data_IF_979675392833
#
_entry.id   IF_979675392833
#
_cell.length_a   1.000
_cell.length_b   1.000
_cell.length_c   1.000
_cell.angle_alpha   90.00
_cell.angle_beta   90.00
_cell.angle_gamma   90.00
#
_symmetry.space_group_name_H-M   'P 1'
#
loop_
_entity.id
_entity.type
_entity.pdbx_description
1 polymer ?
#
# COMPACT_ATOMS: atom_id res chain seq x y z
N UNK A 1 11.59 -12.33 -23.94
CA UNK A 1 11.16 -10.80 -23.48
C UNK A 1 11.50 -10.96 -22.15
N UNK A 2 12.62 -10.08 -21.87
CA UNK A 2 12.60 -9.42 -20.16
C UNK A 2 11.41 -9.19 -19.41
N UNK A 3 11.68 -9.94 -17.99
CA UNK A 3 10.71 -9.86 -17.14
C UNK A 3 10.73 -8.19 -16.68
N UNK A 4 9.08 -7.95 -16.65
CA UNK A 4 8.85 -6.55 -15.74
C UNK A 4 9.36 -6.42 -14.37
N UNK A 5 9.75 -4.97 -14.49
CA UNK A 5 10.36 -4.37 -13.25
C UNK A 5 9.41 -3.64 -12.63
N UNK A 6 8.90 -4.36 -11.36
CA UNK A 6 8.11 -3.43 -10.08
C UNK A 6 8.58 -2.59 -9.59
N UNK A 7 8.65 -1.14 -9.27
CA UNK A 7 9.32 -0.78 -7.97
C UNK A 7 7.90 -0.69 -6.99
N UNK A 8 8.53 -1.13 -5.82
CA UNK A 8 7.73 -1.16 -4.64
C UNK A 8 8.35 -0.59 -3.79
N UNK A 9 7.47 1.23 -3.49
CA UNK A 9 8.62 1.90 -2.88
C UNK A 9 7.49 2.13 -0.81
N UNK A 10 8.21 1.97 -0.03
CA UNK A 10 8.00 2.25 1.34
C UNK A 10 7.82 4.13 1.47
N UNK A 11 6.71 4.42 1.68
CA UNK A 11 6.81 5.86 2.21
C UNK A 11 7.37 6.04 3.31
N UNK A 12 7.35 5.22 4.25
CA UNK A 12 8.41 5.56 5.68
C UNK A 12 9.77 5.27 5.57
N UNK A 13 10.71 5.45 6.47
CA UNK A 13 12.06 5.35 6.35
C UNK A 13 12.35 4.26 7.11
N UNK A 14 11.22 3.41 7.94
CA UNK A 14 11.90 2.23 9.09
C UNK A 14 12.26 0.87 7.27
N UNK A 15 13.73 0.71 7.97
CA UNK A 15 14.61 -0.48 7.09
C UNK A 15 14.42 -1.75 7.36
N UNK A 16 13.53 -1.79 8.78
CA UNK A 16 12.82 -3.47 8.81
C UNK A 16 11.38 -3.56 8.11
N UNK A 17 10.81 -2.52 8.27
CA UNK A 17 10.24 -2.51 7.17
C UNK A 17 9.45 -2.78 6.05
N UNK A 18 10.74 -1.94 5.54
CA UNK A 18 11.41 -2.51 4.12
C UNK A 18 11.63 -3.78 3.51
N UNK A 19 12.20 -4.25 4.51
CA UNK A 19 12.80 -5.32 4.51
C UNK A 19 11.73 -6.33 4.29
N UNK A 20 10.86 -6.45 5.31
CA UNK A 20 9.31 -7.47 5.15
C UNK A 20 8.84 -7.14 4.27
N UNK A 21 8.30 -6.13 3.51
CA UNK A 21 7.52 -5.67 2.33
C UNK A 21 8.58 -6.22 1.10
N UNK A 22 9.67 -5.93 1.27
CA UNK A 22 10.75 -6.80 -0.25
C UNK A 22 10.46 -8.14 -0.24
N UNK A 23 10.74 -8.90 1.01
CA UNK A 23 10.42 -10.51 0.81
C UNK A 23 8.78 -10.51 0.37
N UNK A 24 7.83 -10.17 0.85
CA UNK A 24 6.61 -10.58 0.32
C UNK A 24 6.27 -9.82 -1.23
N UNK A 25 6.82 -8.67 -1.37
CA UNK A 25 6.59 -8.38 -2.91
C UNK A 25 7.23 -9.27 -3.59
N UNK A 26 8.25 -10.07 -3.69
CA UNK A 26 9.08 -10.80 -4.08
C UNK A 26 8.53 -12.12 -4.29
N UNK A 27 7.93 -12.72 -3.25
CA UNK A 27 6.88 -13.79 -3.36
C UNK A 27 5.73 -13.45 -4.13
N UNK A 28 4.78 -12.74 -3.73
CA UNK A 28 4.01 -12.36 -4.74
C UNK A 28 4.25 -12.39 -6.23
N UNK A 29 5.45 -11.48 -6.25
CA UNK A 29 5.90 -11.51 -7.88
C UNK A 29 6.22 -12.60 -8.59
N UNK A 30 7.09 -13.48 -7.91
CA UNK A 30 7.29 -14.88 -8.30
C UNK A 30 8.10 -14.81 -9.67
N UNK A 31 7.35 -15.50 -10.65
CA UNK A 31 8.43 -15.84 -12.24
C UNK A 31 7.85 -14.62 -12.98
N UNK A 32 7.15 -13.96 -11.97
CA UNK A 32 6.29 -12.83 -13.47
C UNK A 32 6.73 -11.46 -13.49
N UNK A 33 7.16 -10.98 -12.32
CA UNK A 33 8.03 -9.45 -12.74
C UNK A 33 9.41 -9.63 -11.83
N UNK A 34 10.45 -8.86 -12.49
CA UNK A 34 11.37 -8.57 -11.11
C UNK A 34 11.04 -7.38 -10.11
N UNK A 35 10.75 -7.47 -8.65
CA UNK A 35 11.04 -6.68 -7.66
C UNK A 35 12.11 -5.86 -7.11
N UNK A 36 12.28 -4.53 -7.36
CA UNK A 36 12.88 -3.40 -6.73
C UNK A 36 12.44 -2.92 -5.51
N UNK A 37 12.96 -2.73 -4.08
CA UNK A 37 11.87 -2.31 -2.91
C UNK A 37 13.32 -1.13 -2.72
N UNK A 38 12.41 0.03 -2.11
CA UNK A 38 12.61 1.42 -2.15
C UNK A 38 12.14 1.76 -0.80
N UNK A 39 12.70 2.41 0.38
CA UNK A 39 12.16 3.25 1.17
C UNK A 39 12.22 4.83 0.96
N UNK A 40 11.06 5.68 1.56
CA UNK A 40 11.92 6.76 1.74
C UNK A 40 13.36 7.34 2.68
N UNK A 41 13.64 8.05 2.23
CA UNK A 41 15.00 8.79 2.63
C UNK A 41 14.71 9.46 4.17
N UNK A 42 14.02 10.38 3.77
CA UNK A 42 13.32 11.77 4.41
C UNK A 42 11.86 11.20 4.99
N UNK A 43 11.47 11.80 6.05
CA UNK A 43 9.83 11.32 6.39
C UNK A 43 9.84 10.95 8.00
N UNK A 44 8.63 10.68 8.04
CA UNK A 44 8.65 9.71 9.39
C UNK A 44 9.31 8.35 9.60
N UNK A 45 9.45 8.06 10.78
CA UNK A 45 9.72 6.18 10.91
C UNK A 45 8.88 5.36 10.26
N UNK A 46 7.57 5.88 11.31
CA UNK A 46 6.13 5.31 11.00
C UNK A 46 5.04 6.24 10.01
N UNK A 47 3.70 5.80 9.71
CA UNK A 47 2.70 6.47 8.93
C UNK A 47 1.62 6.32 9.79
N UNK A 48 1.47 6.83 10.38
CA UNK A 48 0.37 7.06 11.87
C UNK A 48 -1.07 7.77 12.02
N UNK A 49 -0.45 8.56 11.07
CA UNK A 49 -1.48 10.05 11.05
C UNK A 49 -1.51 11.02 9.72
N UNK A 50 -2.56 11.93 9.53
CA UNK A 50 -2.67 12.92 8.17
C UNK A 50 -0.94 13.93 8.04
N UNK A 51 -0.47 14.59 9.24
CA UNK A 51 0.84 14.53 8.93
C UNK A 51 1.63 13.53 8.22
N UNK A 52 2.21 12.08 8.69
CA UNK A 52 2.90 11.20 8.64
C UNK A 52 2.60 11.01 6.96
N UNK A 53 0.91 11.06 6.79
CA UNK A 53 0.98 10.85 5.41
C UNK A 53 1.87 11.88 4.35
N UNK A 54 1.14 13.16 4.71
CA UNK A 54 2.11 14.07 3.72
C UNK A 54 3.39 13.88 3.73
N UNK A 55 4.37 14.07 5.17
CA UNK A 55 5.68 13.85 4.77
C UNK A 55 6.22 12.88 4.06
N UNK A 56 5.37 11.57 4.35
CA UNK A 56 5.64 10.17 3.77
C UNK A 56 5.97 10.44 2.10
N UNK A 57 4.76 10.48 1.50
CA UNK A 57 4.29 10.98 0.25
C UNK A 57 5.42 11.59 -0.25
N UNK A 58 5.95 12.92 0.01
CA UNK A 58 7.19 13.58 -0.25
C UNK A 58 8.33 13.30 -0.30
N UNK A 59 8.32 12.70 0.78
CA UNK A 59 9.66 11.11 0.67
C UNK A 59 9.90 9.74 -0.22
N UNK A 60 8.50 10.14 -0.51
CA UNK A 60 9.09 8.24 -1.26
C UNK A 60 8.03 9.49 -2.36
N UNK A 61 7.69 10.82 -3.44
CA UNK A 61 8.17 11.13 -4.70
C UNK A 61 9.38 11.51 -4.90
N UNK A 62 10.22 12.13 -4.00
CA UNK A 62 11.39 12.11 -4.29
C UNK A 62 12.59 11.18 -4.41
N UNK A 63 12.33 10.00 -4.16
CA UNK A 63 13.00 8.47 -4.14
C UNK A 63 12.14 8.19 -5.61
N UNK A 64 11.24 8.25 -5.44
CA UNK A 64 10.35 7.16 -7.34
C UNK A 64 11.41 8.89 -8.34
N UNK A 65 11.38 9.85 -8.62
CA UNK A 65 11.80 11.07 -8.97
C UNK A 65 13.16 10.87 -9.25
N UNK A 66 14.16 9.99 -8.20
CA UNK A 66 15.68 10.10 -8.15
C UNK A 66 15.95 8.96 -9.11
N UNK A 67 15.23 7.80 -9.06
CA UNK A 67 15.40 6.98 -9.90
C UNK A 67 15.71 6.86 -10.91
N UNK A 68 17.16 6.13 -11.04
CA UNK A 68 17.25 5.83 -12.26
C UNK A 68 17.22 5.12 -13.35
N UNK A 69 17.01 3.84 -12.75
CA UNK A 69 16.37 2.76 -13.53
C UNK A 69 15.24 2.44 -14.49
N UNK A 70 14.49 1.92 -15.16
CA UNK A 70 13.73 1.51 -15.86
C UNK A 70 12.62 0.38 -14.71
N UNK A 71 11.57 1.08 -14.58
CA UNK A 71 10.21 0.14 -14.49
C UNK A 71 9.46 0.04 -15.28
N UNK A 72 8.53 -0.98 -15.02
CA UNK A 72 7.03 -0.96 -15.68
C UNK A 72 5.85 -1.01 -14.78
N UNK A 73 5.94 -0.85 -13.50
CA UNK A 73 4.69 -0.39 -12.98
C UNK A 73 5.52 0.23 -11.28
N UNK A 74 4.71 0.99 -10.43
CA UNK A 74 5.13 1.40 -9.34
C UNK A 74 4.18 0.89 -8.32
N UNK A 75 4.58 0.11 -6.98
CA UNK A 75 3.54 -0.07 -5.60
C UNK A 75 4.05 0.99 -4.48
N UNK A 76 2.95 1.33 -4.10
CA UNK A 76 2.92 2.17 -2.85
C UNK A 76 2.53 1.04 -1.30
N UNK A 77 3.50 1.23 -0.85
CA UNK A 77 3.71 0.05 0.07
C UNK A 77 3.35 0.73 1.44
N UNK A 78 1.88 1.53 1.59
CA UNK A 78 1.19 1.33 2.72
C UNK A 78 -0.21 1.69 2.30
N UNK A 79 -0.77 1.05 3.45
CA UNK A 79 -2.28 0.91 3.60
C UNK A 79 -3.01 2.04 3.04
N UNK A 80 -2.46 3.39 3.89
CA UNK A 80 -2.97 5.06 3.31
C UNK A 80 -2.86 5.46 2.03
N UNK A 81 -1.79 4.54 1.27
CA UNK A 81 -1.90 5.07 -0.02
C UNK A 81 -1.48 6.15 -0.52
N UNK A 82 -0.72 7.06 0.51
CA UNK A 82 -0.04 8.15 0.75
C UNK A 82 0.49 8.33 -0.85
N UNK A 83 -0.06 9.71 -1.32
CA UNK A 83 0.66 9.78 -2.56
C UNK A 83 0.55 9.55 -3.78
N UNK A 84 -0.23 8.61 -4.14
CA UNK A 84 -0.70 7.59 -5.02
C UNK A 84 -0.97 8.47 -6.70
N UNK A 85 -1.82 9.45 -6.16
CA UNK A 85 -2.22 10.33 -6.99
C UNK A 85 -1.33 11.54 -7.52
N UNK A 86 -0.35 11.57 -6.40
CA UNK A 86 0.75 12.33 -7.49
C UNK A 86 1.44 11.98 -8.35
N UNK A 87 1.98 10.42 -7.76
CA UNK A 87 3.11 9.61 -8.47
C UNK A 87 2.39 9.82 -10.13
N UNK A 88 0.55 9.08 -10.00
CA UNK A 88 -0.02 9.12 -11.24
C UNK A 88 0.26 10.57 -12.01
N UNK A 89 0.95 11.60 -11.44
CA UNK A 89 0.92 12.54 -12.29
C UNK A 89 2.17 12.69 -12.72
N UNK A 90 3.39 11.99 -11.88
CA UNK A 90 4.75 11.67 -11.62
C UNK A 90 5.68 10.70 -12.86
N UNK A 91 4.96 9.64 -12.96
CA UNK A 91 5.40 8.49 -13.83
C UNK A 91 4.08 8.04 -14.65
N UNK A 92 4.71 7.49 -16.10
CA UNK A 92 3.73 7.24 -17.05
C UNK A 92 3.19 5.81 -16.85
N UNK A 93 4.01 4.86 -16.03
CA UNK A 93 3.59 3.36 -15.14
C UNK A 93 2.19 3.54 -15.10
N UNK A 94 1.83 1.82 -14.42
CA UNK A 94 0.31 2.06 -13.31
C UNK A 94 1.09 2.38 -12.07
N UNK A 95 0.80 3.12 -11.22
CA UNK A 95 0.57 3.31 -9.66
C UNK A 95 -0.70 2.62 -9.03
N UNK A 96 -0.17 1.16 -7.90
CA UNK A 96 -1.29 0.66 -7.37
C UNK A 96 -0.65 1.26 -6.04
N UNK A 97 -1.81 1.46 -4.91
CA UNK A 97 -1.71 1.33 -3.52
C UNK A 97 -2.09 0.12 -3.20
N UNK A 98 -0.99 -0.26 -1.80
CA UNK A 98 -1.89 -1.40 -1.56
C UNK A 98 -3.18 -1.68 -1.19
N UNK A 99 -3.53 -0.37 -0.48
CA UNK A 99 -4.77 -0.18 0.00
C UNK A 99 -5.95 -0.58 -0.50
N UNK A 100 -5.99 0.19 -2.06
CA UNK A 100 -6.69 0.16 -2.79
C UNK A 100 -7.12 -0.94 -3.35
N UNK A 101 -5.64 -2.17 -3.68
CA UNK A 101 -5.69 -3.51 -4.10
C UNK A 101 -6.21 -4.33 -3.12
N UNK A 102 -6.06 -4.02 -2.10
CA UNK A 102 -6.52 -4.80 -0.58
C UNK A 102 -8.14 -5.00 -0.53
N UNK A 103 -8.75 -3.17 -0.62
CA UNK A 103 -10.21 -3.20 -0.69
C UNK A 103 -10.74 -3.77 -1.88
N UNK A 104 -10.26 -3.98 -3.25
CA UNK A 104 -10.97 -4.42 -4.99
C UNK A 104 -10.74 -5.62 -4.38
N UNK A 105 -9.57 -6.56 -4.18
CA UNK A 105 -10.01 -8.05 -3.79
C UNK A 105 -10.95 -8.49 -2.31
N UNK A 106 -10.69 -7.91 -1.69
CA UNK A 106 -11.94 -7.72 -0.51
C UNK A 106 -13.44 -8.38 -1.16
N UNK A 107 -13.51 -6.74 -1.93
CA UNK A 107 -14.71 -6.89 -2.79
C UNK A 107 -14.79 -8.10 -3.73
N UNK A 108 -14.13 -8.64 -4.07
CA UNK A 108 -14.72 -10.35 -5.33
C UNK A 108 -14.67 -11.06 -4.24
N UNK A 109 -13.53 -11.23 -3.20
CA UNK A 109 -13.35 -12.65 -2.98
C UNK A 109 -14.83 -12.90 -1.31
N UNK A 110 -15.05 -11.46 -0.73
CA UNK A 110 -15.87 -12.14 0.47
C UNK A 110 -17.67 -11.50 -0.09
N UNK A 111 -17.98 -11.78 1.08
CA UNK A 111 -18.74 -11.12 1.11
C UNK A 111 -19.46 -9.76 2.35
N UNK A 112 -18.57 -9.90 3.22
CA UNK A 112 -18.39 -8.95 4.25
C UNK A 112 -16.95 -9.12 5.13
N UNK A 113 -16.01 -7.67 4.85
CA UNK A 113 -15.02 -7.32 5.13
C UNK A 113 -14.72 -6.86 6.38
N UNK A 114 -13.69 -6.38 7.34
CA UNK A 114 -13.59 -5.63 8.02
C UNK A 114 -11.96 -5.36 8.36
N UNK A 115 -11.27 -4.35 8.96
CA UNK A 115 -9.67 -3.78 8.63
C UNK A 115 -9.78 -3.65 10.08
N UNK A 116 -8.97 -4.44 10.40
CA UNK A 116 -7.69 -4.77 11.57
C UNK A 116 -6.35 -3.35 11.89
N UNK A 117 -6.12 -2.64 12.38
CA UNK A 117 -5.51 -1.52 12.24
C UNK A 117 -4.59 -0.98 13.78
N UNK A 118 -3.58 -0.75 13.48
CA UNK A 118 -2.81 -0.20 14.84
C UNK A 118 -3.26 1.15 15.16
N UNK A 119 -3.64 2.03 13.57
CA UNK A 119 -3.88 3.59 13.88
C UNK A 119 -5.13 3.67 14.21
N UNK A 120 -4.78 5.14 15.55
CA UNK A 120 -6.10 5.60 16.08
C UNK A 120 -7.12 7.00 15.04
N UNK A 121 -8.20 6.71 14.75
CA UNK A 121 -8.36 7.81 13.55
C UNK A 121 -9.06 7.72 12.22
N UNK A 122 -8.98 6.08 12.13
CA UNK A 122 -8.49 5.69 10.22
C UNK A 122 -10.13 5.57 10.21
N UNK A 123 -10.76 4.92 11.19
CA UNK A 123 -12.18 4.55 10.70
C UNK A 123 -13.20 5.25 9.48
N UNK A 124 -13.08 6.67 10.00
CA UNK A 124 -13.64 7.67 9.40
C UNK A 124 -13.48 7.36 7.85
N UNK A 125 -11.81 7.53 7.42
CA UNK A 125 -10.89 7.34 6.59
C UNK A 125 -11.68 6.21 5.39
N UNK A 126 -11.84 5.08 6.09
CA UNK A 126 -11.91 3.44 5.51
C UNK A 126 -13.41 3.73 5.46
N UNK A 127 -14.30 4.53 5.99
CA UNK A 127 -15.15 4.27 5.92
C UNK A 127 -15.87 5.29 4.33
N UNK A 128 -14.77 6.27 4.49
CA UNK A 128 -15.17 6.99 3.28
C UNK A 128 -14.44 6.43 1.79
N UNK A 129 -13.50 5.89 2.26
CA UNK A 129 -12.68 5.16 0.60
C UNK A 129 -14.09 4.07 0.39
N UNK A 130 -14.52 3.21 1.36
CA UNK A 130 -15.35 2.16 1.19
C UNK A 130 -16.72 3.10 0.31
N UNK A 131 -17.37 3.92 0.66
CA UNK A 131 -18.19 4.68 0.23
C UNK A 131 -17.64 5.47 -1.51
N UNK A 132 -16.64 5.58 -1.42
CA UNK A 132 -16.07 6.35 -2.62
C UNK A 132 -16.17 5.22 -3.85
N UNK A 133 -15.72 3.85 -3.12
CA UNK A 133 -14.99 2.66 -3.86
C UNK A 133 -16.85 1.98 -4.28
N UNK A 134 -17.37 2.43 -3.76
CA UNK A 134 -19.14 1.83 -3.69
C UNK A 134 -18.99 0.27 -3.03
N UNK A 135 -18.10 0.18 -2.10
CA UNK A 135 -18.64 -1.18 -1.29
C UNK A 135 -18.61 -0.74 0.10
N UNK A 136 -19.34 -0.31 0.36
CA UNK A 136 -19.77 -0.03 1.60
C UNK A 136 -20.67 -0.79 2.53
N UNK A 137 -21.61 -1.38 1.87
CA UNK A 137 -22.62 -2.20 1.94
C UNK A 137 -22.03 -3.46 2.19
N UNK A 138 -20.36 -3.75 1.91
CA UNK A 138 -20.05 -5.16 2.35
C UNK A 138 -19.02 -4.60 3.32
N UNK A 139 -18.33 -3.42 4.01
CA UNK A 139 -17.49 -2.92 5.21
C UNK A 139 -18.54 -2.91 6.59
N UNK A 140 -18.03 -3.85 7.33
CA UNK A 140 -18.25 -4.57 8.82
C UNK A 140 -18.11 -3.13 9.89
N UNK A 141 -16.51 -2.92 9.66
CA UNK A 141 -16.10 -1.75 10.05
C UNK A 141 -14.75 -1.89 10.61
N UNK A 142 -13.94 -0.68 11.20
CA UNK A 142 -12.94 -0.61 11.66
C UNK A 142 -12.41 -1.46 13.55
N UNK A 143 -11.23 -2.24 13.67
CA UNK A 143 -11.00 -2.79 14.45
C UNK A 143 -9.67 -2.34 15.04
N UNK A 144 -10.06 -1.50 15.85
CA UNK A 144 -8.44 -0.81 15.82
C UNK A 144 -7.81 -1.77 17.41
N UNK A 145 -6.55 -1.92 17.22
CA UNK A 145 -5.67 -2.24 18.25
C UNK A 145 -4.94 -1.11 19.10
N UNK A 146 -4.38 -1.39 20.44
CA UNK A 146 -3.58 -0.82 21.39
C UNK A 146 -2.46 -0.64 20.72
N UNK A 147 -1.87 -1.41 20.09
CA UNK A 147 -0.77 -1.39 19.06
C UNK A 147 0.06 -0.51 18.40
N UNK A 148 0.92 0.09 18.22
CA UNK A 148 1.74 1.03 17.71
C UNK A 148 2.35 0.29 16.37
N UNK A 149 2.56 0.93 15.08
CA UNK A 149 2.90 0.50 14.04
C UNK A 149 4.39 -0.20 13.92
N UNK A 150 5.07 0.31 14.87
CA UNK A 150 6.51 0.15 15.22
C UNK A 150 6.72 -1.27 15.92
N UNK A 151 5.20 -1.71 16.65
CA UNK A 151 5.29 -3.18 17.07
C UNK A 151 5.72 -4.30 16.26
N UNK A 152 5.08 -3.79 14.72
CA UNK A 152 5.00 -5.11 14.11
C UNK A 152 5.99 -5.49 13.67
N UNK A 153 7.09 -4.62 13.79
CA UNK A 153 8.60 -4.65 13.63
C UNK A 153 9.33 -5.95 14.37
N UNK A 154 8.37 -6.46 15.25
CA UNK A 154 9.07 -7.57 16.24
C UNK A 154 8.12 -8.74 15.89
N UNK A 155 9.13 -9.72 16.40
CA UNK A 155 8.55 -11.02 16.19
C UNK A 155 7.79 -11.45 17.52
N UNK A 156 7.33 -10.45 18.49
CA UNK A 156 6.57 -10.90 19.77
C UNK A 156 5.37 -11.50 19.38
N UNK A 157 5.35 -12.49 20.27
CA UNK A 157 3.85 -13.37 19.89
C UNK A 157 2.99 -12.88 20.51
N UNK A 158 3.06 -11.80 21.69
CA UNK A 158 2.05 -10.54 22.38
C UNK A 158 1.45 -10.10 21.26
N UNK A 159 1.96 -9.49 20.17
CA UNK A 159 1.71 -9.20 18.86
C UNK A 159 0.73 -9.71 18.23
N UNK A 160 1.13 -10.99 17.85
CA UNK A 160 0.50 -11.45 16.75
C UNK A 160 -1.22 -11.94 17.73
N UNK A 161 -1.42 -12.24 19.12
CA UNK A 161 -2.40 -12.39 19.96
C UNK A 161 -3.37 -11.15 20.21
N UNK A 162 -2.53 -10.40 20.35
CA UNK A 162 -3.78 -8.84 20.10
C UNK A 162 -4.30 -8.78 18.69
N UNK A 163 -3.81 -8.97 17.34
CA UNK A 163 -4.06 -9.01 16.42
C UNK A 163 -5.30 -10.38 16.23
N UNK A 164 -5.05 -11.33 16.20
CA UNK A 164 -5.92 -12.45 16.24
C UNK A 164 -7.17 -12.08 17.62
N UNK A 165 -7.31 -11.31 18.79
CA UNK A 165 -8.25 -10.53 19.41
C UNK A 165 -9.15 -9.99 18.32
N UNK A 166 -8.54 -8.90 18.24
CA UNK A 166 -9.52 -7.79 17.10
C UNK A 166 -9.66 -8.68 15.99
N UNK A 167 -9.30 -9.57 15.51
CA UNK A 167 -9.60 -10.07 14.17
C UNK A 167 -10.90 -10.83 14.51
N UNK A 168 -10.73 -11.62 15.25
CA UNK A 168 -12.12 -12.63 15.56
C UNK A 168 -13.07 -12.03 16.19
N UNK A 169 -12.92 -10.46 16.60
CA UNK A 169 -13.92 -9.64 17.03
C UNK A 169 -14.56 -9.47 16.19
N UNK A 170 -13.62 -9.15 14.43
CA UNK A 170 -14.24 -8.77 13.26
C UNK A 170 -15.41 -10.01 12.79
N UNK A 171 -14.74 -10.85 12.61
CA UNK A 171 -15.13 -12.34 12.07
C UNK A 171 -16.52 -12.85 13.44
N UNK A 172 -16.34 -12.67 14.66
CA UNK A 172 -17.63 -12.60 15.45
C UNK A 172 -18.89 -11.55 14.49
N UNK A 173 -18.71 -10.46 14.39
CA UNK A 173 -19.49 -9.40 13.90
C UNK A 173 -20.09 -9.77 12.43
N UNK A 174 -19.29 -10.73 11.77
CA UNK A 174 -19.98 -11.38 10.23
C UNK A 174 -19.25 -10.98 9.00
N UNK A 175 -17.81 -10.21 9.66
CA UNK A 175 -16.49 -10.32 8.62
C UNK A 175 -16.24 -12.15 8.16
N UNK A 176 -15.71 -12.00 7.25
CA UNK A 176 -15.80 -13.26 6.14
C UNK A 176 -14.37 -12.98 5.66
N UNK A 177 -13.57 -11.77 5.42
CA UNK A 177 -12.42 -11.17 5.39
C UNK A 177 -12.13 -10.19 5.64
N UNK A 178 -10.26 -10.29 6.37
CA UNK A 178 -9.88 -9.15 7.39
C UNK A 178 -8.98 -8.52 6.24
N UNK A 179 -8.88 -7.57 6.54
CA UNK A 179 -7.86 -6.52 5.92
C UNK A 179 -6.96 -6.06 7.05
N UNK A 180 -5.69 -5.56 6.64
CA UNK A 180 -4.90 -5.14 7.80
C UNK A 180 -4.30 -3.60 7.58
N UNK A 181 -4.53 -2.64 8.05
CA UNK A 181 -4.13 -1.61 7.64
C UNK A 181 -2.79 -1.22 8.43
N UNK A 182 -1.83 -2.29 8.04
CA UNK A 182 -0.60 -2.04 8.15
C UNK A 182 0.54 -2.78 6.85
N UNK A 183 1.61 -2.20 6.34
CA UNK A 183 2.10 -3.11 5.94
C UNK A 183 3.32 -4.02 6.46
N UNK A 184 3.68 -3.93 7.55
CA UNK A 184 4.39 -4.90 8.48
C UNK A 184 4.15 -5.54 9.09
N UNK A 185 2.36 -5.96 9.19
CA UNK A 185 1.88 -7.16 9.73
C UNK A 185 1.94 -8.29 8.65
N UNK A 186 2.10 -8.83 7.43
CA UNK A 186 2.68 -9.06 6.85
C UNK A 186 2.91 -10.58 6.65
N UNK A 187 4.13 -10.94 7.47
CA UNK A 187 4.76 -12.17 8.05
C UNK A 187 3.42 -12.70 9.38
N UNK A 188 3.14 -12.16 9.75
CA UNK A 188 1.59 -12.62 10.75
C UNK A 188 0.28 -13.25 10.36
N UNK A 189 0.24 -12.49 9.04
CA UNK A 189 -1.01 -13.05 8.24
C UNK A 189 -1.48 -14.35 7.78
N UNK A 190 -0.36 -15.06 7.45
CA UNK A 190 -0.90 -16.66 7.79
C UNK A 190 -1.48 -17.21 9.10
N UNK A 191 -0.75 -16.89 9.97
CA UNK A 191 -0.95 -16.86 11.78
C UNK A 191 -1.97 -16.86 11.86
N UNK A 192 -2.48 -15.41 11.55
CA UNK A 192 -3.89 -15.09 12.09
C UNK A 192 -4.93 -15.57 10.90
N UNK A 193 -4.71 -15.96 10.06
CA UNK A 193 -5.62 -16.63 9.10
C UNK A 193 -5.86 -18.07 9.50
N UNK A 194 -4.75 -18.86 9.90
CA UNK A 194 -5.10 -20.10 10.73
C UNK A 194 -5.96 -20.28 11.86
N UNK A 195 -5.89 -19.13 12.62
CA UNK A 195 -5.95 -18.96 14.12
C UNK A 195 -7.59 -18.41 14.01
N UNK A 196 -8.09 -17.65 12.98
CA UNK A 196 -9.11 -16.95 13.30
C UNK A 196 -10.19 -18.01 12.49
N UNK A 197 -9.82 -18.15 11.01
CA UNK A 197 -10.27 -18.99 10.19
C UNK A 197 -11.51 -18.57 9.09
N UNK A 198 -10.96 -17.44 9.00
CA UNK A 198 -11.22 -16.44 8.13
C UNK A 198 -10.08 -15.87 6.69
N UNK A 199 -10.73 -15.44 5.67
CA UNK A 199 -9.85 -15.28 4.43
C UNK A 199 -9.04 -13.78 5.01
N UNK A 200 -7.85 -13.73 5.19
CA UNK A 200 -6.75 -12.87 5.41
C UNK A 200 -6.17 -12.45 4.01
N UNK A 201 -6.04 -11.16 3.53
CA UNK A 201 -5.57 -10.53 2.38
C UNK A 201 -3.97 -9.44 2.76
N UNK A 202 -2.85 -10.49 2.28
CA UNK A 202 -2.04 -10.18 2.64
C UNK A 202 -1.58 -8.54 1.32
N UNK A 203 -1.95 -7.05 1.83
CA UNK A 203 -1.84 -6.02 1.31
C UNK A 203 -0.94 -6.03 0.21
N UNK A 204 0.35 -6.25 0.66
CA UNK A 204 1.92 -5.91 0.03
C UNK A 204 1.47 -6.79 -1.01
N UNK A 205 1.08 -8.04 -1.22
CA UNK A 205 0.80 -9.80 -2.25
C UNK A 205 -0.14 -9.31 -3.22
N UNK A 206 -1.44 -8.23 -2.65
CA UNK A 206 -2.69 -7.50 -3.42
C UNK A 206 -2.21 -6.65 -4.26
N UNK A 207 -1.08 -5.39 -4.05
CA UNK A 207 -0.82 -4.71 -4.64
C UNK A 207 0.61 -5.23 -6.00
N UNK A 208 1.32 -6.07 -5.79
CA UNK A 208 1.79 -6.71 -6.45
C UNK A 208 1.20 -7.30 -7.75
N UNK A 209 0.08 -8.07 -6.93
CA UNK A 209 -0.42 -8.85 -7.94
C UNK A 209 -1.33 -7.64 -9.00
N UNK A 210 -1.99 -6.96 -8.25
CA UNK A 210 -2.67 -5.76 -9.01
C UNK A 210 -1.80 -5.63 -10.11
N UNK A 211 -0.63 -4.93 -9.80
CA UNK A 211 0.15 -4.35 -10.65
C UNK A 211 0.54 -5.37 -12.11
N UNK A 212 0.89 -7.04 -10.99
CA UNK A 212 0.83 -7.75 -12.74
C UNK A 212 0.11 -7.81 -13.42
N UNK A 213 -1.21 -7.45 -13.28
CA UNK A 213 -2.64 -7.73 -14.10
C UNK A 213 -2.64 -7.03 -14.63
N UNK A 214 -2.07 -4.99 -14.00
CA UNK A 214 -2.53 -4.17 -15.13
C UNK A 214 -1.10 -4.29 -16.48
N UNK A 215 0.45 -4.88 -15.93
CA UNK A 215 1.21 -4.95 -17.14
C UNK A 215 1.15 -6.15 -17.91
N UNK A 216 -0.41 -7.25 -17.85
CA UNK A 216 -0.81 -8.35 -18.59
C UNK A 216 -1.45 -7.34 -19.67
N UNK A 217 -2.39 -6.82 -18.72
CA UNK A 217 -3.43 -6.03 -19.51
C UNK A 217 -2.99 -4.97 -20.56
N UNK A 218 -1.73 -4.79 -20.59
CA UNK A 218 -1.20 -3.36 -21.09
C UNK A 218 -2.31 -2.39 -20.83
N UNK A 219 -2.65 -2.05 -19.01
CA UNK A 219 -3.43 -1.24 -18.76
C UNK A 219 -2.21 -0.23 -18.26
N UNK A 220 -1.94 0.72 -19.26
CA UNK A 220 -1.09 2.31 -18.66
C UNK A 220 -1.96 3.64 -18.72
N UNK A 221 -1.49 4.14 -17.53
CA UNK A 221 -2.28 5.95 -17.41
C UNK A 221 -2.26 6.88 -18.67
N UNK A 222 -3.66 7.29 -19.26
CA UNK A 222 -3.87 7.46 -20.19
C UNK A 222 -3.40 9.26 -19.99
N UNK A 223 -2.53 9.78 -20.30
CA UNK A 223 -2.14 11.11 -20.22
C UNK A 223 -3.48 11.95 -20.54
N UNK A 224 -4.20 12.26 -19.96
CA UNK A 224 -5.57 12.94 -19.98
C UNK A 224 -6.46 13.23 -18.89
N UNK A 225 -7.40 14.19 -18.71
CA UNK A 225 -8.70 14.39 -17.96
C UNK A 225 -7.62 14.58 -16.34
N UNK A 226 -7.82 13.81 -15.30
CA UNK A 226 -7.46 14.32 -14.14
C UNK A 226 -6.29 13.87 -13.65
N UNK A 227 -5.81 12.77 -14.71
CA UNK A 227 -3.96 12.77 -15.06
C UNK A 227 -3.48 13.76 -15.78
N UNK A 228 -4.22 14.63 -16.19
CA UNK A 228 -3.13 15.31 -17.33
C UNK A 228 -2.30 16.47 -16.54
N UNK A 229 -0.99 16.66 -17.06
CA UNK A 229 0.22 17.27 -16.36
C UNK A 229 -0.40 19.05 -16.51
N UNK A 230 -0.61 18.92 -15.09
CA UNK A 230 -0.18 20.92 -14.79
C UNK A 230 1.43 21.52 -16.21
N UNK A 231 0.94 22.88 -16.47
CA UNK A 231 1.90 23.33 -16.61
C UNK A 231 3.54 23.22 -16.07
N UNK A 232 5.19 23.24 -16.65
CA UNK A 232 5.93 22.86 -16.02
C UNK A 232 6.07 24.72 -15.64
N UNK A 233 6.71 24.11 -13.80
CA UNK A 233 6.89 25.13 -13.13
C UNK A 233 8.11 24.96 -12.55
N UNK A 234 9.13 25.99 -11.91
CA UNK A 234 10.20 25.95 -11.16
C UNK A 234 9.38 24.76 -9.60
N UNK A 235 10.63 24.26 -9.23
CA UNK A 235 10.17 23.41 -7.96
C UNK A 235 11.18 23.58 -7.39
N UNK A 236 11.36 24.82 -5.86
CA UNK A 236 13.13 24.95 -5.20
C UNK A 236 12.71 23.43 -4.39
N UNK A 237 13.82 22.91 -3.64
CA UNK A 237 13.92 22.34 -2.91
C UNK A 237 13.44 20.70 -3.52
N UNK A 238 13.31 20.79 -4.47
CA UNK A 238 12.63 19.53 -5.55
C UNK A 238 13.41 19.00 -6.30
N UNK A 239 15.21 18.94 -6.12
CA UNK A 239 15.74 18.90 -7.45
C UNK A 239 15.52 17.55 -8.22
N UNK A 240 14.87 16.17 -7.69
CA UNK A 240 15.16 15.18 -8.11
C UNK A 240 13.52 15.02 -8.85
N UNK A 241 12.70 15.72 -8.67
CA UNK A 241 10.90 15.52 -9.34
C UNK A 241 10.90 16.81 -10.44
N UNK A 242 12.27 17.63 -10.59
CA UNK A 242 12.19 18.85 -11.65
C UNK A 242 12.07 17.87 -13.30
N UNK A 243 13.16 17.11 -13.34
CA UNK A 243 13.31 15.94 -14.58
C UNK A 243 11.95 15.42 -14.81
N UNK A 244 10.82 15.19 -14.22
CA UNK A 244 9.39 14.76 -14.47
C UNK A 244 8.64 15.65 -14.59
N UNK A 245 8.81 16.71 -13.81
CA UNK A 245 7.78 17.87 -13.86
C UNK A 245 8.28 19.01 -14.83
N UNK A 246 9.16 19.02 -15.67
CA UNK A 246 9.48 19.81 -16.80
C UNK A 246 9.19 18.80 -17.96
N UNK A 247 8.60 17.53 -18.19
CA UNK A 247 8.10 17.36 -19.52
C UNK A 247 8.89 16.69 -20.43
N UNK A 248 10.03 16.01 -19.75
CA UNK A 248 10.68 15.26 -21.17
C UNK A 248 10.08 14.27 -21.15
N UNK A 249 9.69 14.09 -22.06
CA UNK A 249 9.05 13.06 -22.77
C UNK A 249 9.71 11.75 -23.35
#
# INVERSE_FOLDING_TARGET
MDKPTILVVNPNTSEEMTAAIDRIAWEAAGASANVVTRRSLHGPHTIEGPLDAVLGAAGMLEVVGAYSYSFDAVVVACFGDPGVEALRLLVRVPVIGIGAASFTQAAFLSQRFAIVTPTVGTSERYATVTEAMGIAPQFVGTYQTPLAVADFESADPAVVNTLVFHAQQAAKDGADCLLFGCAGIADQIREIEERVGVLCIPSVAAGVTQAIACLRHRCAPLVGGPFRRVNSKPLEGFNSLVRHYEGRA
#
